data_IF_096443804402
#
_entry.id   IF_096443804402
#
_cell.length_a   1.000
_cell.length_b   1.000
_cell.length_c   1.000
_cell.angle_alpha   90.00
_cell.angle_beta   90.00
_cell.angle_gamma   90.00
#
_symmetry.space_group_name_H-M   'P 1'
#
loop_
_entity.id
_entity.type
_entity.pdbx_description
1 polymer ?
#
# COMPACT_ATOMS: atom_id res chain seq x y z
N UNK A 1 -6.93 -24.20 -55.24
CA UNK A 1 -7.03 -22.93 -53.90
C UNK A 1 -7.58 -23.71 -52.90
N UNK A 2 -6.55 -22.97 -51.82
CA UNK A 2 -7.59 -23.43 -50.33
C UNK A 2 -8.13 -22.05 -50.04
N UNK A 3 -9.21 -22.22 -49.15
CA UNK A 3 -9.74 -21.44 -48.12
C UNK A 3 -9.10 -20.93 -47.40
N UNK A 4 -9.14 -19.68 -46.79
CA UNK A 4 -8.60 -19.32 -45.27
C UNK A 4 -9.61 -18.55 -44.66
N UNK A 5 -9.61 -19.06 -43.42
CA UNK A 5 -10.04 -18.25 -42.39
C UNK A 5 -9.42 -18.07 -41.51
N UNK A 6 -9.55 -16.62 -40.97
CA UNK A 6 -8.68 -15.78 -39.54
C UNK A 6 -9.91 -15.04 -38.89
N UNK A 7 -9.98 -14.97 -37.61
CA UNK A 7 -10.44 -14.66 -36.40
C UNK A 7 -9.38 -13.76 -35.23
N UNK A 8 -9.80 -12.91 -34.79
CA UNK A 8 -9.19 -12.33 -33.59
C UNK A 8 -9.29 -13.21 -32.33
N UNK A 9 -8.36 -13.40 -31.99
CA UNK A 9 -7.96 -13.23 -30.43
C UNK A 9 -8.37 -12.47 -29.32
N UNK A 10 -8.59 -12.91 -28.08
CA UNK A 10 -8.13 -11.31 -27.11
C UNK A 10 -9.03 -10.30 -26.83
N UNK A 11 -10.25 -10.20 -27.81
CA UNK A 11 -11.25 -8.92 -27.45
C UNK A 11 -11.51 -8.52 -26.09
N UNK A 12 -10.87 -9.29 -25.34
CA UNK A 12 -11.70 -8.83 -24.05
C UNK A 12 -10.87 -7.78 -23.15
N UNK A 13 -10.78 -6.57 -23.23
CA UNK A 13 -10.19 -5.68 -22.41
C UNK A 13 -9.21 -6.28 -21.78
N UNK A 14 -8.04 -6.18 -21.43
CA UNK A 14 -6.74 -6.39 -20.56
C UNK A 14 -7.66 -5.31 -18.91
N UNK A 15 -8.14 -6.12 -18.03
CA UNK A 15 -8.42 -5.55 -16.29
C UNK A 15 -6.73 -5.06 -15.95
N UNK A 16 -6.44 -3.85 -15.50
CA UNK A 16 -5.48 -3.83 -14.67
C UNK A 16 -5.99 -2.81 -13.26
N UNK A 17 -5.05 -3.54 -12.34
CA UNK A 17 -4.99 -2.79 -10.66
C UNK A 17 -3.64 -1.93 -10.66
N UNK A 18 -4.34 -0.65 -10.02
CA UNK A 18 -3.15 -0.37 -9.32
C UNK A 18 -3.76 0.17 -7.59
N UNK A 19 -2.55 0.19 -6.87
CA UNK A 19 -2.69 0.42 -5.53
C UNK A 19 -2.59 1.81 -5.81
N UNK A 20 -3.49 2.84 -5.01
CA UNK A 20 -3.78 3.48 -4.36
C UNK A 20 -2.88 4.09 -2.86
N UNK A 21 -2.22 5.07 -2.30
CA UNK A 21 -1.91 5.12 -1.24
C UNK A 21 -2.68 6.32 -0.69
N UNK A 22 -3.21 6.27 0.53
CA UNK A 22 -3.71 7.54 1.13
C UNK A 22 -2.78 8.13 1.96
N UNK A 23 -2.75 9.46 2.49
CA UNK A 23 -1.77 10.00 3.43
C UNK A 23 -1.59 9.03 4.88
N UNK A 24 -0.92 9.47 5.43
CA UNK A 24 -0.08 8.93 6.48
C UNK A 24 -1.13 9.90 8.13
N UNK A 25 -2.02 8.75 8.71
CA UNK A 25 -1.98 9.39 9.81
C UNK A 25 -1.40 9.71 11.11
N UNK A 26 -2.02 9.88 12.09
CA UNK A 26 -1.27 10.63 13.39
C UNK A 26 0.01 9.27 13.66
N UNK A 27 1.07 10.07 14.78
CA UNK A 27 1.60 9.08 14.94
C UNK A 27 0.93 8.60 16.23
N UNK A 28 0.91 7.81 16.48
CA UNK A 28 0.17 7.20 17.90
C UNK A 28 1.24 6.47 18.51
N UNK A 29 1.12 5.97 19.79
CA UNK A 29 2.26 5.56 20.53
C UNK A 29 2.29 4.52 20.81
N UNK A 30 3.63 3.46 19.57
CA UNK A 30 3.27 1.88 19.88
C UNK A 30 3.49 1.06 20.94
N UNK A 31 1.98 0.48 21.15
CA UNK A 31 2.06 -0.10 22.70
C UNK A 31 2.77 -1.64 22.55
N UNK A 32 3.42 -1.77 20.98
CA UNK A 32 3.91 -3.32 21.15
C UNK A 32 5.40 -3.49 21.11
N UNK A 33 6.02 -1.93 21.57
CA UNK A 33 7.54 -2.03 21.44
C UNK A 33 7.42 -1.84 22.85
N UNK A 34 8.66 -2.21 24.05
CA UNK A 34 8.47 -1.99 25.17
C UNK A 34 9.21 -1.07 25.62
N UNK A 35 8.37 0.09 26.31
CA UNK A 35 9.68 1.11 26.52
C UNK A 35 10.94 1.41 26.91
N UNK A 36 11.76 1.82 26.06
CA UNK A 36 13.37 1.95 26.03
C UNK A 36 13.42 1.90 27.41
N UNK A 37 14.58 0.98 28.34
CA UNK A 37 14.37 0.73 29.52
C UNK A 37 15.38 2.17 30.14
N UNK A 38 14.71 2.52 31.18
CA UNK A 38 15.27 3.53 31.76
C UNK A 38 16.51 3.54 31.90
N UNK A 39 17.58 4.34 30.94
CA UNK A 39 18.83 4.94 31.38
C UNK A 39 18.92 5.72 32.47
N UNK A 40 19.27 5.45 33.57
CA UNK A 40 19.74 6.04 35.23
C UNK A 40 20.65 7.16 34.79
N UNK A 41 20.34 8.37 34.55
CA UNK A 41 20.82 9.31 34.32
C UNK A 41 20.47 10.76 33.92
N UNK A 42 19.39 11.10 32.92
CA UNK A 42 19.08 11.88 32.03
C UNK A 42 17.88 12.75 32.05
N UNK A 43 17.70 13.79 32.28
CA UNK A 43 16.44 14.26 32.14
C UNK A 43 15.89 14.89 31.28
N UNK A 44 16.22 13.50 30.55
CA UNK A 44 15.24 13.89 28.84
C UNK A 44 14.10 12.96 28.30
N UNK A 45 13.05 14.11 28.30
CA UNK A 45 11.43 13.26 28.19
C UNK A 45 11.71 12.20 26.77
N UNK A 46 12.42 11.00 27.35
CA UNK A 46 12.17 9.87 25.89
C UNK A 46 10.87 9.65 25.28
N UNK A 47 10.54 10.13 24.44
CA UNK A 47 9.20 10.00 23.22
C UNK A 47 9.50 8.75 23.39
N UNK A 48 8.22 7.82 23.40
CA UNK A 48 8.20 6.55 22.97
C UNK A 48 8.40 6.02 21.59
N UNK A 49 8.23 5.30 20.83
CA UNK A 49 8.46 5.07 19.71
C UNK A 49 6.79 4.73 19.23
N UNK A 50 6.88 5.50 17.76
CA UNK A 50 5.26 5.48 17.55
C UNK A 50 4.95 4.98 16.31
N UNK A 51 4.10 4.23 16.16
CA UNK A 51 3.53 4.02 14.92
C UNK A 51 2.24 5.01 13.89
N UNK A 52 2.45 4.96 12.36
CA UNK A 52 1.92 5.58 11.79
C UNK A 52 1.18 4.60 10.95
N UNK A 53 -0.35 4.98 10.84
CA UNK A 53 -0.64 3.74 9.56
C UNK A 53 -1.21 4.72 8.37
N UNK A 54 -1.41 3.82 7.15
CA UNK A 54 -2.45 5.05 5.96
C UNK A 54 -2.92 3.71 5.19
N UNK A 55 -3.94 4.00 4.51
CA UNK A 55 -5.01 3.46 3.76
C UNK A 55 -4.29 3.46 2.61
N UNK A 56 -4.13 1.96 1.91
CA UNK A 56 -3.73 1.28 1.11
C UNK A 56 -5.12 0.86 0.29
N UNK A 57 -5.30 1.21 -1.14
CA UNK A 57 -6.29 0.93 -2.34
C UNK A 57 -6.20 0.09 -3.31
N UNK A 58 -6.42 -1.26 -3.28
CA UNK A 58 -6.73 -1.46 -5.12
C UNK A 58 -7.65 -1.36 -5.69
N UNK A 59 -7.36 -0.30 -6.77
CA UNK A 59 -8.05 0.05 -7.74
C UNK A 59 -8.32 -0.58 -9.08
N UNK A 60 -9.10 -0.76 -9.80
CA UNK A 60 -9.58 -1.23 -10.87
C UNK A 60 -9.19 0.00 -11.93
N UNK A 61 -8.03 -0.30 -13.36
CA UNK A 61 -8.20 0.25 -14.32
C UNK A 61 -9.03 0.19 -15.28
N UNK A 62 -9.51 0.53 -16.24
CA UNK A 62 -9.83 0.29 -17.67
C UNK A 62 -8.96 0.75 -18.48
N UNK A 63 -7.68 0.23 -19.04
CA UNK A 63 -6.90 0.40 -20.00
C UNK A 63 -8.00 0.60 -21.02
N UNK A 64 -7.63 2.03 -21.53
CA UNK A 64 -8.56 2.25 -22.62
C UNK A 64 -8.94 0.81 -23.90
N UNK A 65 -10.16 1.23 -24.24
CA UNK A 65 -10.35 1.12 -25.93
C UNK A 65 -9.97 1.96 -26.51
#
# INVERSE_FOLDING_TARGET
>A
SALQEVRNCNDHPCTVYHWQTGPWGQCIEDTSVPRAGAGIGTNEAFCSVGMQTRKVICVRVNVGQ
#
